data_IF_398373437001
#
_entry.id   IF_398373437001
#
_cell.length_a   1.000
_cell.length_b   1.000
_cell.length_c   1.000
_cell.angle_alpha   90.00
_cell.angle_beta   90.00
_cell.angle_gamma   90.00
#
_symmetry.space_group_name_H-M   'P 1'
#
loop_
_entity.id
_entity.type
_entity.pdbx_description
1 polymer ?
#
# COMPACT_ATOMS: atom_id res chain seq x y z
N UNK A 1 -12.25 -3.10 10.34
CA UNK A 1 -12.62 -3.45 9.00
C UNK A 1 -13.81 -3.70 8.27
N UNK A 2 -14.63 -4.67 9.42
CA UNK A 2 -16.06 -5.65 8.87
C UNK A 2 -16.68 -4.57 9.04
N UNK A 3 -17.45 -3.11 10.17
CA UNK A 3 -18.28 -2.89 9.80
C UNK A 3 -18.53 -1.55 8.37
N UNK A 4 -17.24 -1.10 8.29
CA UNK A 4 -17.41 0.27 7.52
C UNK A 4 -17.88 -0.59 6.33
N UNK A 5 -17.18 -1.76 5.58
CA UNK A 5 -16.91 -2.49 4.74
C UNK A 5 -18.71 -2.72 4.09
N UNK A 6 -19.13 -2.98 5.44
CA UNK A 6 -20.41 -4.16 5.18
C UNK A 6 -21.43 -2.54 4.70
N UNK A 7 -21.52 -1.65 5.05
CA UNK A 7 -22.23 -0.27 4.72
C UNK A 7 -22.22 0.16 2.87
N UNK A 8 -20.93 -0.03 2.31
CA UNK A 8 -20.71 0.32 0.83
C UNK A 8 -20.76 -0.53 -0.14
N UNK A 9 -21.23 -2.39 0.38
CA UNK A 9 -21.42 -3.18 -0.58
C UNK A 9 -22.31 -3.13 -1.38
N UNK A 10 -22.36 -2.75 -3.03
CA UNK A 10 -22.87 -2.55 -3.95
C UNK A 10 -22.31 -4.27 -4.27
N UNK A 11 -23.76 -4.72 -4.58
CA UNK A 11 -23.40 -5.77 -5.53
C UNK A 11 -23.83 -5.88 -6.92
N UNK A 12 -23.19 -6.15 -7.86
CA UNK A 12 -23.26 -6.05 -9.35
C UNK A 12 -24.24 -7.03 -9.74
N UNK A 13 -25.03 -8.34 -9.39
CA UNK A 13 -25.63 -8.93 -9.75
C UNK A 13 -26.95 -7.96 -10.06
N UNK A 14 -27.79 -7.79 -9.47
CA UNK A 14 -28.90 -6.76 -9.45
C UNK A 14 -28.31 -6.06 -10.84
N UNK A 15 -27.76 -5.19 -11.21
CA UNK A 15 -27.34 -4.77 -12.62
C UNK A 15 -27.67 -5.60 -13.60
N UNK A 16 -26.79 -6.64 -13.46
CA UNK A 16 -26.86 -7.17 -14.80
C UNK A 16 -28.41 -8.09 -14.60
N UNK A 17 -28.48 -8.62 -13.36
CA UNK A 17 -29.89 -8.76 -13.82
C UNK A 17 -30.83 -8.31 -14.79
N UNK A 18 -30.72 -6.92 -14.31
CA UNK A 18 -32.02 -5.61 -14.42
C UNK A 18 -31.57 -5.58 -16.52
N UNK A 19 -30.49 -5.92 -16.57
CA UNK A 19 -30.57 -6.02 -18.31
C UNK A 19 -30.45 -7.65 -19.12
N UNK A 20 -31.14 -8.57 -18.19
CA UNK A 20 -32.23 -9.79 -18.50
C UNK A 20 -31.02 -10.58 -18.57
N UNK A 21 -29.72 -10.73 -17.93
CA UNK A 21 -28.87 -12.20 -18.04
C UNK A 21 -29.06 -13.30 -16.62
N UNK A 22 -29.02 -13.68 -16.77
CA UNK A 22 -28.91 -15.07 -15.97
C UNK A 22 -27.66 -15.10 -15.00
N UNK A 23 -27.50 -15.08 -13.79
CA UNK A 23 -25.90 -15.22 -13.29
C UNK A 23 -25.78 -16.46 -12.15
N UNK A 24 -24.66 -16.67 -12.98
CA UNK A 24 -24.15 -18.22 -11.63
C UNK A 24 -22.76 -17.00 -10.50
N UNK A 25 -23.10 -17.31 -9.59
CA UNK A 25 -21.77 -17.03 -8.61
C UNK A 25 -20.65 -18.15 -8.08
N UNK A 26 -19.48 -17.89 -8.61
CA UNK A 26 -18.58 -18.16 -9.04
C UNK A 26 -17.28 -17.99 -8.15
N UNK A 27 -17.16 -17.91 -6.71
CA UNK A 27 -16.19 -17.62 -5.68
C UNK A 27 -16.17 -15.92 -5.67
N UNK A 28 -15.55 -15.31 -6.43
CA UNK A 28 -15.18 -13.86 -6.34
C UNK A 28 -16.22 -13.20 -7.63
N UNK A 29 -16.62 -13.72 -8.30
CA UNK A 29 -17.19 -13.36 -9.88
C UNK A 29 -18.41 -13.93 -9.81
N UNK A 30 -19.09 -12.89 -10.73
CA UNK A 30 -20.14 -13.43 -10.88
C UNK A 30 -20.29 -14.09 -12.71
N UNK A 31 -20.48 -15.37 -12.88
CA UNK A 31 -20.83 -15.80 -14.18
C UNK A 31 -21.79 -15.59 -14.87
N UNK A 32 -21.59 -15.13 -16.45
CA UNK A 32 -23.11 -15.18 -17.42
C UNK A 32 -22.72 -15.96 -18.57
N UNK A 33 -23.27 -16.87 -19.09
CA UNK A 33 -23.20 -17.71 -19.80
C UNK A 33 -22.66 -18.92 -19.75
N UNK A 34 -22.36 -19.04 -20.63
CA UNK A 34 -21.61 -21.22 -20.66
C UNK A 34 -20.10 -20.85 -21.22
N UNK A 35 -19.15 -20.99 -20.03
CA UNK A 35 -17.60 -20.62 -21.01
C UNK A 35 -16.85 -22.13 -21.27
N UNK A 36 -16.65 -22.22 -22.26
CA UNK A 36 -15.93 -23.40 -22.81
C UNK A 36 -14.28 -23.08 -22.73
N UNK A 37 -14.21 -24.04 -22.23
CA UNK A 37 -12.20 -23.84 -22.78
C UNK A 37 -11.90 -24.09 -24.22
N UNK A 38 -11.68 -22.99 -24.53
CA UNK A 38 -11.59 -22.50 -26.11
C UNK A 38 -9.88 -21.82 -26.26
N UNK A 39 -9.16 -21.94 -27.55
CA UNK A 39 -7.56 -21.27 -27.20
C UNK A 39 -8.16 -20.10 -27.91
N UNK A 40 -8.95 -19.26 -27.48
CA UNK A 40 -8.65 -18.02 -27.72
C UNK A 40 -8.78 -17.13 -26.70
N UNK A 41 -7.86 -16.10 -26.65
CA UNK A 41 -7.77 -15.55 -25.52
C UNK A 41 -8.62 -13.99 -25.00
N UNK A 42 -8.78 -15.19 -23.26
CA UNK A 42 -9.61 -13.82 -23.11
C UNK A 42 -9.51 -11.99 -23.12
N UNK A 43 -10.86 -11.50 -23.20
CA UNK A 43 -10.35 -9.97 -22.98
C UNK A 43 -10.77 -9.60 -21.51
N UNK A 44 -9.47 -8.78 -20.70
CA UNK A 44 -10.03 -7.85 -19.64
C UNK A 44 -10.53 -6.75 -19.50
N UNK A 45 -10.66 -6.22 -18.80
CA UNK A 45 -11.22 -4.98 -18.71
C UNK A 45 -11.16 -4.61 -17.20
N UNK A 46 -10.02 -3.52 -16.94
CA UNK A 46 -9.99 -3.05 -15.84
C UNK A 46 -10.05 -1.49 -15.54
N UNK A 47 -10.70 -1.62 -14.08
CA UNK A 47 -11.37 -0.33 -13.87
C UNK A 47 -11.12 0.06 -12.52
N UNK A 48 -11.17 1.38 -12.22
CA UNK A 48 -11.18 1.56 -10.52
C UNK A 48 -12.53 1.49 -9.80
N UNK A 49 -12.34 1.65 -8.32
CA UNK A 49 -14.00 0.81 -7.97
C UNK A 49 -15.41 1.83 -8.05
N UNK A 50 -14.93 3.23 -7.95
CA UNK A 50 -16.17 3.97 -8.40
C UNK A 50 -16.47 4.23 -9.46
N UNK A 51 -15.69 3.64 -10.30
CA UNK A 51 -16.20 4.04 -12.49
C UNK A 51 -17.01 2.75 -12.38
N UNK A 52 -17.08 1.09 -11.65
CA UNK A 52 -17.73 0.07 -12.06
C UNK A 52 -19.35 0.18 -12.30
N UNK A 53 -20.00 1.04 -11.96
CA UNK A 53 -21.72 1.07 -11.94
C UNK A 53 -21.54 2.28 -13.82
N UNK A 54 -20.74 2.85 -13.56
CA UNK A 54 -21.22 3.53 -15.39
C UNK A 54 -20.30 2.97 -16.14
N UNK A 55 -19.26 2.05 -16.00
CA UNK A 55 -18.54 1.40 -16.65
C UNK A 55 -19.76 -0.22 -17.17
N UNK A 56 -20.38 -0.25 -16.55
CA UNK A 56 -21.89 -1.45 -16.38
C UNK A 56 -22.41 -0.99 -17.28
N UNK A 57 -23.30 -0.01 -17.17
CA UNK A 57 -24.00 1.15 -18.17
C UNK A 57 -23.57 1.02 -19.40
N UNK A 58 -22.22 1.20 -19.95
CA UNK A 58 -21.83 1.21 -21.55
C UNK A 58 -21.58 0.25 -21.83
N UNK A 59 -21.07 -1.06 -21.22
CA UNK A 59 -20.43 -2.21 -21.58
C UNK A 59 -21.93 -3.22 -21.54
N UNK A 60 -22.79 -3.27 -20.93
CA UNK A 60 -23.35 -4.83 -20.86
C UNK A 60 -24.72 -4.18 -21.84
N UNK A 61 -25.22 -3.55 -22.88
CA UNK A 61 -25.55 -3.32 -23.63
C UNK A 61 -25.08 -4.51 -24.70
N UNK A 62 -23.71 -3.74 -24.78
CA UNK A 62 -22.56 -4.49 -26.04
C UNK A 62 -22.31 -5.94 -25.42
N UNK A 63 -22.11 -6.71 -24.54
CA UNK A 63 -22.25 -8.11 -24.31
C UNK A 63 -23.32 -8.83 -24.45
N UNK A 64 -24.44 -8.08 -24.16
CA UNK A 64 -25.93 -8.46 -24.89
C UNK A 64 -26.47 -9.14 -26.02
N UNK A 65 -26.12 -7.87 -26.79
CA UNK A 65 -25.75 -7.87 -28.23
C UNK A 65 -24.99 -8.80 -28.59
N UNK A 66 -24.04 -8.95 -28.03
CA UNK A 66 -23.06 -9.73 -28.67
C UNK A 66 -23.07 -11.52 -28.35
N UNK A 67 -24.17 -11.59 -27.45
CA UNK A 67 -24.23 -12.40 -26.50
C UNK A 67 -23.24 -13.74 -25.95
N UNK A 68 -22.14 -12.40 -25.95
CA UNK A 68 -20.71 -13.25 -25.31
C UNK A 68 -20.66 -13.67 -23.42
N UNK A 69 -20.47 -14.83 -23.82
CA UNK A 69 -20.50 -15.42 -22.17
C UNK A 69 -18.96 -14.43 -21.63
N UNK A 70 -19.62 -14.26 -19.98
CA UNK A 70 -18.50 -13.27 -19.22
C UNK A 70 -18.18 -13.57 -17.59
N UNK A 71 -17.36 -13.38 -17.21
CA UNK A 71 -17.00 -12.68 -15.53
C UNK A 71 -17.07 -11.84 -15.47
N UNK A 72 -18.07 -10.88 -13.82
CA UNK A 72 -18.18 -9.93 -13.96
C UNK A 72 -17.14 -10.86 -12.06
N UNK A 73 -16.83 -9.30 -11.64
CA UNK A 73 -16.55 -9.00 -9.98
C UNK A 73 -17.69 -8.66 -9.17
N UNK A 74 -18.06 -9.66 -8.54
CA UNK A 74 -19.13 -9.46 -7.46
C UNK A 74 -19.79 -8.11 -6.72
N UNK A 75 -19.31 -7.56 -6.73
CA UNK A 75 -19.00 -6.29 -5.83
C UNK A 75 -17.94 -5.07 -5.50
N UNK A 76 -18.12 -4.08 -4.91
CA UNK A 76 -17.33 -3.02 -4.53
C UNK A 76 -15.77 -3.87 -3.76
N UNK A 77 -16.71 -4.82 -2.74
CA UNK A 77 -15.74 -5.36 -1.62
C UNK A 77 -14.35 -6.11 -2.41
N UNK A 78 -15.17 -6.70 -3.22
CA UNK A 78 -14.36 -7.49 -3.86
C UNK A 78 -13.59 -7.07 -5.52
N UNK A 79 -13.99 -6.21 -5.95
CA UNK A 79 -13.39 -5.54 -6.67
C UNK A 79 -12.10 -4.72 -5.81
N UNK A 80 -12.21 -3.51 -4.86
CA UNK A 80 -11.38 -3.31 -4.04
C UNK A 80 -9.98 -4.26 -3.68
N UNK A 81 -10.53 -5.42 -2.79
CA UNK A 81 -9.46 -6.50 -2.96
C UNK A 81 -8.40 -7.21 -4.10
N UNK A 82 -9.46 -7.14 -5.12
CA UNK A 82 -8.85 -7.56 -6.32
C UNK A 82 -7.56 -6.84 -7.38
N UNK A 83 -7.88 -4.91 -6.90
CA UNK A 83 -6.94 -4.38 -7.23
C UNK A 83 -6.08 -3.70 -6.26
N UNK A 84 -6.16 -4.55 -5.12
CA UNK A 84 -5.08 -4.08 -4.10
C UNK A 84 -4.06 -5.48 -4.09
N UNK A 85 -4.71 -6.85 -5.03
CA UNK A 85 -3.37 -7.68 -5.19
C UNK A 85 -3.76 -8.82 -4.14
N UNK A 86 -5.05 -8.88 -3.47
CA UNK A 86 -5.27 -10.03 -2.22
C UNK A 86 -5.92 -10.88 -2.80
N UNK A 87 -5.60 -11.06 -4.56
CA UNK A 87 -6.19 -12.38 -4.70
C UNK A 87 -5.00 -12.84 -5.80
N UNK A 88 -4.27 -12.44 -5.72
CA UNK A 88 -2.56 -12.73 -5.71
C UNK A 88 -2.46 -11.36 -7.15
N UNK A 89 -1.33 -11.46 -7.64
CA UNK A 89 -0.62 -9.55 -8.43
C UNK A 89 -1.00 -9.88 -9.12
N UNK A 90 -1.35 -11.45 -10.23
CA UNK A 90 -1.74 -11.89 -11.22
C UNK A 90 -3.07 -11.68 -11.90
N UNK A 91 -4.28 -11.08 -10.58
CA UNK A 91 -5.36 -11.08 -10.65
C UNK A 91 -5.56 -9.35 -10.76
N UNK A 92 -4.83 -8.84 -10.42
CA UNK A 92 -4.98 -7.12 -10.21
C UNK A 92 -5.74 -6.59 -12.00
N UNK A 93 -6.67 -6.25 -12.00
CA UNK A 93 -7.60 -5.36 -13.10
C UNK A 93 -7.91 -6.70 -13.96
N UNK A 94 -8.22 -7.53 -13.52
CA UNK A 94 -9.31 -8.52 -13.89
C UNK A 94 -10.69 -8.54 -13.39
N UNK A 95 -11.32 -6.70 -13.43
CA UNK A 95 -12.54 -6.68 -12.76
C UNK A 95 -14.09 -7.42 -13.88
N UNK A 96 -13.73 -7.47 -15.47
CA UNK A 96 -14.40 -8.20 -16.43
C UNK A 96 -13.54 -9.12 -16.97
N UNK A 97 -13.86 -10.36 -17.42
CA UNK A 97 -13.35 -11.33 -18.12
C UNK A 97 -14.30 -11.49 -18.91
N UNK A 98 -14.11 -11.02 -20.51
CA UNK A 98 -14.77 -11.41 -21.23
C UNK A 98 -13.97 -12.57 -22.27
N UNK A 99 -15.22 -13.29 -22.62
CA UNK A 99 -14.77 -14.91 -23.23
C UNK A 99 -15.40 -14.68 -24.96
N UNK A 100 -14.34 -14.45 -25.50
CA UNK A 100 -14.67 -14.22 -26.99
C UNK A 100 -14.93 -16.16 -27.79
N UNK A 101 -15.91 -16.43 -28.63
CA UNK A 101 -15.56 -17.77 -28.82
C UNK A 101 -15.25 -17.97 -30.39
N UNK A 102 -14.91 -17.21 -30.79
CA UNK A 102 -14.07 -16.72 -32.02
C UNK A 102 -13.09 -15.40 -32.18
N UNK A 103 -12.22 -16.28 -32.99
CA UNK A 103 -10.95 -14.80 -33.37
C UNK A 103 -11.80 -13.56 -33.94
N UNK A 104 -12.91 -13.78 -34.68
CA UNK A 104 -13.79 -12.77 -35.34
C UNK A 104 -14.56 -11.84 -34.16
N UNK A 105 -15.09 -12.84 -33.47
CA UNK A 105 -15.71 -12.08 -32.25
C UNK A 105 -14.57 -11.07 -31.05
N UNK A 106 -13.94 -11.74 -31.02
CA UNK A 106 -12.42 -10.87 -30.22
C UNK A 106 -12.52 -9.84 -31.07
N UNK A 107 -12.07 -9.58 -32.14
CA UNK A 107 -12.07 -8.71 -33.09
C UNK A 107 -12.99 -7.55 -33.22
N UNK A 108 -14.06 -8.03 -33.15
CA UNK A 108 -15.22 -6.83 -33.19
C UNK A 108 -15.52 -6.65 -31.70
N UNK A 109 -15.47 -7.21 -30.20
CA UNK A 109 -15.34 -6.74 -29.18
C UNK A 109 -14.15 -6.20 -28.73
N UNK A 110 -12.78 -6.21 -29.15
CA UNK A 110 -11.48 -5.15 -29.14
C UNK A 110 -12.08 -3.79 -29.59
N UNK A 111 -12.53 -3.46 -30.69
CA UNK A 111 -12.92 -2.50 -31.36
C UNK A 111 -14.12 -1.55 -30.19
N UNK A 112 -15.19 -2.62 -30.15
CA UNK A 112 -16.53 -2.19 -29.57
C UNK A 112 -16.03 -1.42 -28.32
N UNK A 113 -15.38 -2.20 -27.42
CA UNK A 113 -15.02 -2.25 -26.03
C UNK A 113 -14.06 -0.78 -25.63
N UNK A 114 -13.08 -0.96 -26.27
CA UNK A 114 -12.22 0.20 -26.42
C UNK A 114 -12.64 1.47 -27.14
N UNK A 115 -13.89 1.52 -27.79
CA UNK A 115 -14.96 2.88 -27.91
C UNK A 115 -15.35 3.20 -27.20
N UNK A 116 -15.83 2.19 -26.24
CA UNK A 116 -17.14 2.68 -25.14
C UNK A 116 -16.28 2.93 -23.88
N UNK A 117 -14.97 2.62 -23.71
CA UNK A 117 -14.61 2.57 -22.88
C UNK A 117 -13.07 3.46 -22.73
N UNK A 118 -13.40 4.46 -23.50
CA UNK A 118 -12.10 5.48 -24.16
C UNK A 118 -11.72 6.04 -22.95
N UNK A 119 -13.10 6.80 -21.88
CA UNK A 119 -12.41 7.67 -20.84
C UNK A 119 -12.56 7.01 -19.16
N UNK A 120 -12.78 5.73 -19.10
CA UNK A 120 -12.20 4.74 -18.04
C UNK A 120 -10.78 4.64 -17.45
N UNK A 121 -10.52 4.49 -16.52
CA UNK A 121 -9.25 4.16 -16.25
C UNK A 121 -9.17 2.94 -14.82
N UNK A 122 -8.44 2.51 -14.76
CA UNK A 122 -7.82 1.34 -14.21
C UNK A 122 -6.74 0.91 -13.99
N UNK A 123 -6.28 0.03 -13.10
CA UNK A 123 -4.72 -0.60 -12.68
C UNK A 123 -4.18 -1.53 -14.14
N UNK A 124 -3.33 -1.17 -13.71
CA UNK A 124 -2.86 -1.87 -15.03
C UNK A 124 -2.76 -3.59 -14.61
N UNK A 125 -2.84 -4.37 -15.49
CA UNK A 125 -3.24 -6.24 -15.33
C UNK A 125 -1.76 -6.70 -16.12
N UNK A 126 -0.91 -6.67 -14.59
CA UNK A 126 0.29 -7.40 -15.11
C UNK A 126 0.63 -8.23 -15.57
N UNK A 127 -0.62 -9.39 -15.67
CA UNK A 127 -0.52 -10.89 -16.48
C UNK A 127 -1.06 -10.82 -17.73
N UNK A 128 -1.22 -9.41 -18.23
CA UNK A 128 -1.97 -9.61 -19.81
C UNK A 128 -1.39 -8.47 -20.54
N UNK A 129 -1.42 -8.41 -22.03
CA UNK A 129 -0.72 -7.77 -22.71
C UNK A 129 -2.05 -6.07 -23.13
N UNK A 130 -1.80 -4.97 -22.69
CA UNK A 130 -2.83 -3.76 -22.93
C UNK A 130 -3.04 -3.61 -24.36
N UNK A 131 -3.84 -3.65 -24.85
CA UNK A 131 -4.76 -3.42 -26.10
C UNK A 131 -5.51 -1.84 -26.46
N UNK A 132 -6.03 -1.28 -25.11
CA UNK A 132 -6.39 -0.31 -25.01
C UNK A 132 -6.57 0.52 -23.65
N UNK A 133 -6.88 1.56 -23.35
CA UNK A 133 -6.93 2.43 -22.34
C UNK A 133 -6.99 1.66 -20.99
N UNK A 134 -7.78 0.38 -21.26
CA UNK A 134 -8.51 0.00 -19.61
C UNK A 134 -8.55 -1.30 -20.19
N UNK A 135 -8.41 -2.00 -21.47
CA UNK A 135 -8.95 -3.44 -22.07
C UNK A 135 -7.38 -4.18 -22.20
N UNK A 136 -7.29 -5.36 -22.01
CA UNK A 136 -6.13 -5.88 -22.02
C UNK A 136 -6.81 -7.70 -22.58
N UNK A 137 -5.62 -7.90 -23.24
CA UNK A 137 -5.85 -9.27 -23.67
C UNK A 137 -4.91 -10.34 -22.79
N UNK A 138 -5.34 -11.32 -22.87
CA UNK A 138 -4.78 -12.59 -21.85
C UNK A 138 -3.48 -13.38 -22.99
N UNK A 139 -2.42 -13.52 -22.29
CA UNK A 139 -1.42 -13.50 -22.75
C UNK A 139 -1.35 -15.02 -23.59
N UNK A 140 -1.10 -14.97 -25.27
CA UNK A 140 -1.33 -16.20 -25.84
C UNK A 140 -0.71 -16.97 -27.17
N UNK A 141 -0.07 -17.72 -27.47
CA UNK A 141 0.52 -17.42 -29.15
C UNK A 141 0.26 -17.31 -29.62
N UNK A 142 -1.34 -17.15 -29.89
CA UNK A 142 -2.46 -16.73 -31.14
C UNK A 142 -2.95 -15.44 -31.20
N UNK A 143 -1.82 -14.64 -30.10
CA UNK A 143 -1.76 -13.16 -30.21
C UNK A 143 -1.84 -12.40 -31.73
N UNK A 144 -1.08 -12.77 -32.66
CA UNK A 144 -0.17 -12.18 -34.02
C UNK A 144 -0.90 -11.70 -34.64
N UNK A 145 -2.54 -11.69 -34.93
CA UNK A 145 -3.50 -11.32 -35.84
C UNK A 145 -4.18 -10.95 -35.13
N UNK A 146 -4.53 -10.70 -33.68
CA UNK A 146 -5.20 -10.06 -32.71
C UNK A 146 -4.83 -8.53 -32.35
N UNK A 147 -3.56 -8.56 -31.92
CA UNK A 147 -2.37 -7.22 -32.20
C UNK A 147 -2.89 -6.26 -33.26
N UNK A 148 -3.08 -6.48 -34.60
CA UNK A 148 -3.58 -5.46 -35.64
C UNK A 148 -4.94 -4.76 -35.25
N UNK A 149 -5.63 -5.16 -33.86
CA UNK A 149 -7.11 -4.84 -33.95
C UNK A 149 -6.34 -3.53 -32.17
N UNK A 150 -5.84 -3.66 -31.90
CA UNK A 150 -5.34 -2.97 -30.98
C UNK A 150 -5.01 -1.30 -31.24
N UNK A 151 -5.09 -0.48 -30.34
CA UNK A 151 -4.91 0.86 -30.77
C UNK A 151 -3.24 0.94 -30.04
N UNK A 152 -2.37 1.65 -31.25
CA UNK A 152 -0.97 1.45 -31.72
C UNK A 152 -0.75 1.83 -30.46
N UNK A 153 -1.12 3.17 -29.68
CA UNK A 153 -1.09 4.36 -28.52
C UNK A 153 -0.22 3.54 -27.30
N UNK A 154 -1.02 2.38 -26.91
CA UNK A 154 -0.64 0.98 -25.93
C UNK A 154 0.06 0.10 -26.37
N UNK A 155 0.34 -0.45 -27.51
CA UNK A 155 1.06 -1.63 -27.70
C UNK A 155 2.69 -1.15 -27.59
N UNK A 156 2.87 -0.88 -26.28
CA UNK A 156 4.63 -0.61 -25.55
C UNK A 156 5.42 -1.83 -25.74
N UNK A 157 6.62 -1.48 -26.67
CA UNK A 157 7.24 -2.39 -25.97
C UNK A 157 8.06 -2.16 -24.64
N UNK A 158 8.22 -3.20 -23.78
CA UNK A 158 8.96 -3.24 -22.46
C UNK A 158 10.49 -2.23 -22.80
N UNK A 159 10.62 -1.23 -23.15
CA UNK A 159 12.03 -0.94 -23.12
C UNK A 159 12.41 -0.67 -21.51
N UNK A 160 13.70 -0.88 -21.00
CA UNK A 160 14.40 -0.99 -20.21
C UNK A 160 14.70 0.67 -20.16
N UNK A 161 13.72 1.51 -19.25
CA UNK A 161 13.75 2.63 -18.76
C UNK A 161 15.58 3.19 -18.60
N UNK A 162 16.31 3.61 -19.47
CA UNK A 162 17.50 3.84 -19.15
C UNK A 162 17.67 5.51 -18.15
N UNK A 163 16.98 5.86 -18.27
CA UNK A 163 16.86 7.58 -17.58
C UNK A 163 15.28 7.69 -17.32
N UNK A 164 14.91 7.89 -16.30
CA UNK A 164 13.31 8.61 -15.79
C UNK A 164 13.59 10.21 -15.17
N UNK A 165 12.23 10.51 -16.06
CA UNK A 165 12.12 12.18 -16.12
C UNK A 165 13.23 13.17 -16.18
N UNK A 166 14.14 12.45 -17.79
CA UNK A 166 15.15 13.37 -18.42
C UNK A 166 16.42 13.39 -17.54
N UNK A 167 16.40 13.18 -15.76
CA UNK A 167 17.48 13.42 -15.62
C UNK A 167 18.20 12.32 -14.25
N UNK A 168 17.36 11.36 -13.95
CA UNK A 168 17.88 10.34 -13.32
C UNK A 168 18.15 9.05 -13.85
N UNK A 169 19.26 8.58 -13.61
CA UNK A 169 19.36 7.00 -13.82
C UNK A 169 19.46 6.13 -13.11
N UNK A 170 18.45 5.00 -12.86
CA UNK A 170 18.29 4.15 -11.71
C UNK A 170 19.78 3.33 -11.98
N UNK A 171 20.13 3.01 -11.11
CA UNK A 171 21.04 2.09 -10.86
C UNK A 171 20.98 0.68 -9.72
N UNK A 172 20.07 0.68 -8.93
CA UNK A 172 19.85 -0.54 -8.58
C UNK A 172 18.12 -0.33 -8.41
N UNK A 173 17.17 -1.65 -8.25
CA UNK A 173 15.88 -1.82 -7.86
C UNK A 173 16.10 -1.74 -6.35
N UNK A 174 15.22 -0.85 -5.51
CA UNK A 174 15.33 -1.71 -4.03
C UNK A 174 14.29 -2.33 -3.80
N UNK A 175 13.01 -1.66 -4.28
CA UNK A 175 12.14 -2.79 -4.64
C UNK A 175 10.74 -2.65 -5.57
N UNK A 176 10.48 -3.70 -6.00
CA UNK A 176 9.25 -3.83 -6.79
C UNK A 176 7.96 -4.24 -6.55
N UNK A 177 6.83 -3.80 -6.84
CA UNK A 177 5.29 -4.17 -6.52
C UNK A 177 4.46 -3.87 -7.41
N UNK A 178 3.69 -4.35 -7.34
CA UNK A 178 2.25 -4.19 -8.29
C UNK A 178 2.15 -2.58 -7.56
N UNK A 179 2.06 -2.25 -6.97
CA UNK A 179 1.82 -0.40 -6.78
C UNK A 179 2.94 0.39 -7.51
N UNK A 180 4.23 -0.39 -7.69
CA UNK A 180 5.23 0.74 -8.46
C UNK A 180 6.86 -0.50 -7.80
N UNK A 181 7.81 0.34 -8.50
CA UNK A 181 9.04 0.36 -8.00
C UNK A 181 9.76 1.37 -7.32
N UNK A 182 10.26 0.53 -6.54
CA UNK A 182 11.08 2.05 -5.78
C UNK A 182 12.86 1.60 -6.04
N UNK A 183 13.74 2.93 -6.23
CA UNK A 183 14.98 2.76 -7.63
C UNK A 183 15.82 3.74 -6.67
N UNK A 184 17.17 3.10 -6.45
CA UNK A 184 18.23 4.11 -6.31
C UNK A 184 18.57 4.46 -7.90
N UNK A 185 18.87 5.92 -7.66
CA UNK A 185 18.81 6.35 -8.70
C UNK A 185 20.49 7.31 -8.61
N UNK A 186 20.70 7.78 -9.49
CA UNK A 186 22.00 8.97 -9.60
C UNK A 186 21.05 10.24 -10.37
N UNK A 187 21.39 11.36 -9.61
CA UNK A 187 21.12 12.60 -10.48
C UNK A 187 21.74 13.22 -11.16
N UNK A 188 21.03 13.75 -12.77
CA UNK A 188 22.11 13.93 -13.47
C UNK A 188 22.00 15.73 -13.41
N UNK A 189 21.13 16.65 -12.39
CA UNK A 189 20.83 17.90 -12.85
C UNK A 189 22.19 18.46 -11.98
N UNK A 190 22.46 19.49 -12.58
CA UNK A 190 23.38 20.50 -12.33
C UNK A 190 24.77 20.09 -11.88
N UNK A 191 25.43 19.04 -13.07
CA UNK A 191 26.38 17.75 -13.39
C UNK A 191 26.71 17.51 -11.67
N UNK A 192 26.04 17.55 -10.47
CA UNK A 192 26.03 17.09 -9.28
C UNK A 192 25.02 15.02 -9.50
N UNK A 193 26.37 14.66 -9.55
CA UNK A 193 25.79 12.75 -9.14
C UNK A 193 25.40 12.39 -8.38
N UNK A 194 24.26 13.30 -7.65
CA UNK A 194 23.79 13.24 -6.04
C UNK A 194 23.07 11.59 -6.32
N UNK A 195 23.21 10.55 -5.39
CA UNK A 195 22.43 9.67 -5.00
C UNK A 195 20.58 10.07 -4.64
N UNK A 196 19.87 9.47 -5.50
CA UNK A 196 18.34 9.62 -4.86
C UNK A 196 17.91 8.53 -4.81
N UNK A 197 16.40 8.12 -3.94
CA UNK A 197 15.66 7.58 -4.05
C UNK A 197 14.16 7.78 -5.09
N UNK A 198 14.02 6.68 -5.84
CA UNK A 198 12.91 7.49 -6.61
C UNK A 198 11.72 6.04 -6.51
N UNK A 199 10.80 6.94 -5.54
CA UNK A 199 9.07 6.19 -5.71
C UNK A 199 8.57 6.10 -7.00
N UNK A 200 8.40 5.12 -7.95
CA UNK A 200 7.44 4.86 -8.40
C UNK A 200 5.49 4.63 -8.53
N UNK A 201 4.41 5.62 -9.22
CA UNK A 201 3.37 4.84 -8.62
C UNK A 201 2.92 4.85 -10.10
N UNK A 202 2.50 3.04 -10.37
CA UNK A 202 1.71 2.97 -11.78
C UNK A 202 0.20 3.77 -11.44
N UNK A 203 0.24 3.81 -12.82
CA UNK A 203 -1.43 4.11 -12.63
C UNK A 203 -2.62 3.53 -12.54
N UNK A 204 -3.37 4.38 -11.22
CA UNK A 204 -4.66 3.69 -10.63
C UNK A 204 -4.48 2.71 -9.62
N UNK A 205 -3.00 2.30 -9.37
CA UNK A 205 -2.61 1.54 -8.52
C UNK A 205 -3.40 1.89 -7.17
N UNK A 206 -3.54 0.59 -6.40
CA UNK A 206 -4.31 0.45 -4.56
C UNK A 206 -5.33 1.61 -5.12
N UNK A 207 -6.56 2.03 -5.58
CA UNK A 207 -7.37 2.60 -5.53
C UNK A 207 -7.96 2.44 -4.18
N UNK A 208 -8.13 3.70 -3.84
CA UNK A 208 -9.41 3.66 -2.45
C UNK A 208 -11.11 3.93 -3.03
N UNK A 209 -11.91 4.05 -1.87
CA UNK A 209 -13.24 3.76 -2.36
C UNK A 209 -13.61 5.66 -3.01
N UNK A 210 -12.61 6.71 -2.98
CA UNK A 210 -13.23 7.57 -3.77
C UNK A 210 -12.11 8.18 -4.93
N UNK A 211 -11.77 6.96 -5.33
CA UNK A 211 -11.03 6.62 -6.46
C UNK A 211 -9.41 7.37 -6.57
N UNK A 212 -8.86 7.77 -5.29
CA UNK A 212 -7.60 7.93 -5.06
C UNK A 212 -6.90 7.30 -5.19
N UNK A 213 -5.31 6.92 -5.69
CA UNK A 213 -4.72 5.59 -6.12
C UNK A 213 -3.15 6.05 -5.62
N UNK A 214 -2.29 5.31 -5.39
CA UNK A 214 -0.69 5.90 -5.05
C UNK A 214 -0.36 6.87 -5.69
N UNK A 215 -0.83 7.28 -6.75
CA UNK A 215 -0.34 8.88 -7.04
C UNK A 215 -0.98 10.20 -6.51
N UNK A 216 -1.90 9.98 -5.64
CA UNK A 216 -2.25 11.07 -4.91
C UNK A 216 -1.62 10.60 -3.11
N UNK A 217 -1.40 9.59 -2.64
CA UNK A 217 -0.17 9.52 -2.10
C UNK A 217 0.86 9.65 -1.78
N UNK A 218 1.82 9.48 -3.23
CA UNK A 218 2.74 10.40 -3.47
C UNK A 218 2.56 11.60 -3.25
N UNK A 219 1.89 12.32 -3.62
CA UNK A 219 1.46 14.05 -4.02
C UNK A 219 0.95 14.36 -2.50
N UNK A 220 0.57 13.65 -1.59
CA UNK A 220 0.69 13.77 -0.51
C UNK A 220 1.98 14.01 0.15
N UNK A 221 2.26 12.83 0.53
CA UNK A 221 3.80 12.24 1.09
C UNK A 221 4.56 13.57 0.11
N UNK A 222 5.04 13.85 -0.72
CA UNK A 222 5.64 15.43 -1.14
C UNK A 222 5.49 16.32 -0.27
N UNK A 223 3.64 16.69 0.07
CA UNK A 223 3.48 17.98 0.62
C UNK A 223 4.26 17.42 2.16
N UNK A 224 4.09 16.58 3.13
CA UNK A 224 4.09 15.99 4.50
C UNK A 224 5.57 16.52 3.97
N UNK A 225 6.79 16.13 3.35
CA UNK A 225 8.09 16.33 3.29
C UNK A 225 8.39 17.49 3.28
N UNK A 226 8.17 18.05 2.14
CA UNK A 226 8.38 19.43 2.15
C UNK A 226 7.71 20.29 3.74
N UNK A 227 7.06 20.26 4.46
CA UNK A 227 6.46 20.91 5.79
C UNK A 227 7.28 20.22 6.78
N UNK A 228 8.04 19.11 6.54
CA UNK A 228 9.01 18.95 8.01
C UNK A 228 10.21 18.57 7.48
N UNK A 229 10.73 19.48 6.28
CA UNK A 229 12.22 19.06 6.37
C UNK A 229 13.02 20.06 7.36
N UNK A 230 12.80 21.01 7.73
CA UNK A 230 13.08 21.58 8.30
C UNK A 230 13.76 20.83 9.98
N UNK A 231 12.72 19.64 10.18
CA UNK A 231 12.92 18.93 11.33
C UNK A 231 14.08 17.98 11.02
N UNK A 232 15.34 18.04 10.38
CA UNK A 232 16.42 17.05 10.23
C UNK A 232 15.70 15.60 9.75
N UNK A 233 14.82 15.05 10.22
CA UNK A 233 13.97 13.76 10.63
C UNK A 233 13.74 13.00 9.38
N UNK A 234 13.35 13.73 8.14
CA UNK A 234 13.37 13.20 6.92
C UNK A 234 14.19 13.41 5.81
N UNK A 235 14.22 12.28 4.54
CA UNK A 235 14.92 12.29 3.40
C UNK A 235 14.35 14.23 2.84
N UNK A 236 15.81 14.48 2.20
CA UNK A 236 14.72 15.69 1.30
C UNK A 236 14.22 15.83 0.46
N UNK A 237 13.48 16.40 0.04
CA UNK A 237 12.58 16.69 -1.38
C UNK A 237 13.29 16.72 -2.58
N UNK A 238 13.59 16.43 -3.48
CA UNK A 238 13.67 16.71 -4.54
C UNK A 238 13.35 17.13 -5.83
N UNK A 239 12.51 16.32 -6.19
CA UNK A 239 11.51 16.90 -7.32
C UNK A 239 10.13 15.52 -7.43
N UNK A 240 8.89 15.96 -7.79
CA UNK A 240 7.56 15.35 -8.09
C UNK A 240 7.23 15.37 -9.81
N UNK A 241 7.11 14.57 -11.03
CA UNK A 241 6.80 14.50 -11.97
C UNK A 241 5.89 13.28 -12.24
N UNK A 242 5.05 13.14 -13.56
CA UNK A 242 4.27 12.46 -14.09
C UNK A 242 5.18 12.32 -15.39
N UNK A 243 5.52 11.19 -15.89
CA UNK A 243 5.74 10.81 -17.12
C UNK A 243 5.00 8.90 -17.77
N UNK A 244 3.93 9.59 -18.58
CA UNK A 244 3.89 8.17 -19.20
C UNK A 244 2.67 7.12 -18.36
N UNK A 245 1.92 8.04 -18.03
CA UNK A 245 1.01 7.97 -16.94
C UNK A 245 1.65 7.28 -15.36
N UNK A 246 2.52 7.40 -15.34
CA UNK A 246 3.52 7.07 -13.42
C UNK A 246 3.47 8.66 -13.26
N UNK A 247 3.40 8.42 -11.99
CA UNK A 247 4.01 9.46 -11.12
C UNK A 247 5.54 8.64 -10.16
N UNK A 248 5.99 9.85 -10.18
CA UNK A 248 7.49 9.39 -9.42
C UNK A 248 7.91 10.91 -8.21
N UNK A 249 7.97 10.12 -7.25
CA UNK A 249 8.77 11.01 -6.48
C UNK A 249 10.00 10.79 -5.95
N UNK A 250 10.77 11.84 -5.88
CA UNK A 250 12.17 12.01 -5.60
C UNK A 250 12.87 12.21 -4.85
N UNK A 251 12.99 11.67 -3.86
CA UNK A 251 13.47 12.37 -2.28
C UNK A 251 15.21 11.96 -2.24
N UNK A 252 15.72 12.33 -0.77
CA UNK A 252 17.54 12.12 -0.47
C UNK A 252 17.12 10.61 -0.87
N UNK A 253 18.60 9.78 -1.07
CA UNK A 253 18.42 8.18 -0.73
C UNK A 253 19.43 8.42 0.57
N UNK A 254 18.79 7.50 1.75
CA UNK A 254 19.56 7.53 2.90
C UNK A 254 20.11 6.32 3.15
N UNK A 255 21.45 6.82 3.29
CA UNK A 255 22.18 5.01 3.61
C UNK A 255 22.14 4.64 5.23
N UNK A 256 21.83 3.18 4.87
CA UNK A 256 21.11 2.92 6.40
C UNK A 256 20.38 0.96 6.36
N UNK A 257 20.01 0.65 6.97
CA UNK A 257 19.33 -0.32 7.36
C UNK A 257 18.44 -0.06 7.57
N UNK A 258 17.09 -1.14 7.74
CA UNK A 258 16.20 -0.68 8.22
C UNK A 258 15.87 -1.11 9.57
N UNK A 259 15.28 -0.77 10.48
CA UNK A 259 14.76 -0.79 12.10
C UNK A 259 14.46 -2.24 11.98
N UNK A 260 13.60 -3.19 11.11
CA UNK A 260 13.41 -4.57 11.45
C UNK A 260 14.74 -5.23 11.06
N UNK A 261 15.48 -4.75 10.04
CA UNK A 261 17.04 -5.31 9.73
C UNK A 261 17.83 -5.23 11.14
N UNK A 262 18.00 -4.22 11.84
CA UNK A 262 18.36 -3.91 12.84
C UNK A 262 18.29 -4.89 14.33
N UNK A 263 17.04 -5.12 14.07
CA UNK A 263 16.50 -5.97 15.56
C UNK A 263 16.57 -7.14 15.42
N UNK A 264 16.65 -7.55 13.98
CA UNK A 264 17.00 -9.55 13.49
C UNK A 264 17.84 -9.49 14.20
N UNK A 265 19.51 -8.59 13.43
CA UNK A 265 20.76 -8.56 13.62
C UNK A 265 21.28 -8.76 15.36
N UNK A 266 20.50 -7.69 15.60
CA UNK A 266 20.82 -7.84 17.08
C UNK A 266 20.77 -9.03 17.96
N UNK A 267 19.10 -9.59 17.76
CA UNK A 267 18.64 -10.68 18.53
C UNK A 267 19.46 -12.51 18.00
N UNK A 268 19.55 -12.49 16.52
CA UNK A 268 19.93 -13.63 15.85
C UNK A 268 19.42 -14.71 16.47
N UNK A 269 17.99 -14.88 16.62
CA UNK A 269 17.25 -16.11 17.27
C UNK A 269 17.27 -15.98 18.27
N UNK A 270 18.19 -15.17 19.13
CA UNK A 270 18.12 -15.63 20.77
C UNK A 270 17.18 -14.65 21.45
N UNK A 271 17.11 -14.53 22.77
CA UNK A 271 15.55 -13.83 23.54
C UNK A 271 16.23 -12.40 24.12
N UNK A 272 15.62 -11.94 24.60
CA UNK A 272 15.71 -10.42 25.35
C UNK A 272 16.86 -10.78 26.61
N UNK A 273 16.82 -11.83 27.07
CA UNK A 273 17.65 -12.49 28.47
C UNK A 273 19.30 -12.60 27.77
N UNK A 274 19.18 -13.35 26.50
CA UNK A 274 20.24 -13.34 26.03
C UNK A 274 21.61 -12.86 25.70
N UNK A 275 20.68 -11.09 25.23
CA UNK A 275 21.29 -10.29 24.73
C UNK A 275 21.81 -9.89 25.84
N UNK A 276 23.44 -8.54 25.81
CA UNK A 276 24.07 -8.53 26.83
C UNK A 276 23.58 -7.22 26.87
N UNK A 277 24.12 -6.17 27.62
CA UNK A 277 23.62 -4.56 28.53
C UNK A 277 23.72 -3.70 27.16
N UNK A 278 25.07 -4.13 26.22
CA UNK A 278 24.91 -2.96 25.18
C UNK A 278 23.70 -3.08 24.31
N UNK A 279 23.66 -4.40 24.22
CA UNK A 279 22.19 -4.81 22.57
C UNK A 279 20.88 -3.86 23.50
N UNK A 280 21.06 -4.55 24.34
CA UNK A 280 19.59 -4.06 25.14
C UNK A 280 19.79 -2.23 25.16
N UNK A 281 20.76 -1.79 25.53
CA UNK A 281 20.39 -0.38 25.93
C UNK A 281 20.59 0.18 24.28
N UNK A 282 20.95 -0.14 23.50
CA UNK A 282 21.34 0.33 21.93
C UNK A 282 19.27 0.28 21.49
N UNK A 283 18.90 -1.18 21.60
CA UNK A 283 17.21 -1.10 21.59
C UNK A 283 16.72 -0.15 21.67
N UNK A 284 17.35 -0.04 23.10
CA UNK A 284 15.93 1.33 23.79
C UNK A 284 16.42 3.12 23.61
N UNK A 285 17.60 3.31 23.00
CA UNK A 285 18.15 4.54 22.62
C UNK A 285 17.22 4.63 20.85
N UNK A 286 17.19 3.56 20.38
CA UNK A 286 16.87 3.73 18.66
C UNK A 286 15.21 3.90 19.11
N UNK A 287 14.46 3.05 20.41
CA UNK A 287 13.24 3.46 20.37
C UNK A 287 12.71 4.58 20.75
N UNK A 288 13.91 5.31 21.64
CA UNK A 288 13.84 6.48 21.98
C UNK A 288 13.98 8.03 21.33
N UNK A 289 14.96 7.64 20.13
CA UNK A 289 14.73 8.14 18.63
C UNK A 289 13.55 8.92 17.90
N UNK A 290 12.70 7.13 18.01
CA UNK A 290 11.33 6.81 17.23
C UNK A 290 10.92 8.28 18.05
N UNK A 291 10.78 8.27 19.24
CA UNK A 291 9.51 9.17 20.26
C UNK A 291 9.98 10.47 19.86
N UNK A 292 11.33 10.69 19.88
CA UNK A 292 11.48 12.31 19.66
C UNK A 292 11.01 12.51 17.96
N UNK A 293 11.50 11.76 17.17
CA UNK A 293 10.88 11.68 15.64
C UNK A 293 9.61 11.85 15.80
N UNK A 294 8.80 11.13 16.06
CA UNK A 294 7.20 11.25 15.94
C UNK A 294 6.77 12.75 17.26
N UNK A 295 7.50 12.73 18.51
CA UNK A 295 6.93 13.63 19.00
C UNK A 295 7.03 15.26 17.95
N UNK A 296 7.76 15.26 17.06
CA UNK A 296 8.85 16.77 16.32
C UNK A 296 7.55 16.84 14.88
N UNK A 297 7.29 15.41 14.62
CA UNK A 297 6.11 15.19 13.81
C UNK A 297 4.56 15.57 14.37
N UNK A 298 4.49 15.22 15.39
CA UNK A 298 2.96 16.17 16.62
C UNK A 298 3.00 17.43 16.34
N UNK A 299 4.39 18.10 16.92
CA UNK A 299 4.50 18.97 17.51
C UNK A 299 4.26 20.02 16.02
N UNK A 300 4.18 19.61 14.48
CA UNK A 300 4.03 19.90 13.23
C UNK A 300 2.30 20.03 12.66
N UNK A 301 1.84 19.52 13.72
CA UNK A 301 0.31 19.14 13.52
C UNK A 301 0.30 18.24 12.58
N UNK A 302 0.98 16.98 12.61
CA UNK A 302 0.70 15.83 11.90
C UNK A 302 0.50 14.46 12.82
N UNK A 303 -0.30 13.44 12.63
CA UNK A 303 -0.30 12.31 12.74
C UNK A 303 0.36 11.29 11.84
N UNK A 304 1.29 10.35 12.02
CA UNK A 304 2.33 9.90 10.93
C UNK A 304 1.05 9.02 10.45
N UNK A 305 0.47 7.75 11.22
CA UNK A 305 0.00 6.93 10.99
C UNK A 305 0.47 5.45 9.89
N UNK A 306 1.48 5.38 9.93
CA UNK A 306 1.92 4.38 9.70
C UNK A 306 3.83 4.38 10.17
N UNK A 307 3.44 4.22 11.35
CA UNK A 307 5.16 4.27 12.33
C UNK A 307 5.14 2.65 11.97
N UNK A 308 6.23 1.86 11.64
CA UNK A 308 6.40 0.56 11.78
C UNK A 308 7.98 0.36 11.45
N UNK A 309 8.34 -0.88 11.97
CA UNK A 309 9.72 -1.34 11.94
C UNK A 309 10.37 -1.05 10.41
N UNK A 310 9.98 -1.21 9.38
CA UNK A 310 10.01 -1.44 7.86
C UNK A 310 10.37 0.29 7.60
N UNK A 311 9.56 1.37 8.40
CA UNK A 311 9.59 2.39 7.69
C UNK A 311 11.01 3.58 8.72
N UNK A 312 11.54 3.35 9.56
CA UNK A 312 12.42 3.64 10.33
C UNK A 312 14.17 3.08 9.26
N UNK A 313 14.86 3.62 9.18
CA UNK A 313 15.96 3.45 8.83
C UNK A 313 16.87 3.72 9.56
N UNK A 314 18.04 2.77 10.47
CA UNK A 314 19.00 3.18 11.35
C UNK A 314 20.83 3.27 10.19
N UNK A 315 21.01 4.69 10.16
CA UNK A 315 22.00 4.83 9.70
C UNK A 315 23.35 4.98 10.08
N UNK A 316 24.43 5.07 9.03
CA UNK A 316 25.74 4.03 9.42
C UNK A 316 26.52 4.84 10.84
N UNK A 317 25.76 6.13 11.61
CA UNK A 317 26.29 7.23 12.21
C UNK A 317 25.19 6.86 13.54
N UNK A 318 24.45 5.89 13.65
CA UNK A 318 23.71 4.88 14.99
C UNK A 318 22.16 6.24 14.70
N UNK A 319 21.75 7.03 14.02
CA UNK A 319 20.58 7.95 13.87
C UNK A 319 19.73 7.09 13.23
N UNK A 320 18.56 7.25 13.67
CA UNK A 320 17.10 7.17 12.92
C UNK A 320 16.64 8.15 11.84
N UNK A 321 16.44 7.84 10.69
CA UNK A 321 15.51 8.44 9.55
C UNK A 321 13.84 7.58 9.41
N UNK A 322 13.10 8.65 9.80
CA UNK A 322 11.68 8.20 8.57
C UNK A 322 11.25 8.36 7.39
N UNK A 323 11.19 7.42 6.19
CA UNK A 323 10.92 6.97 5.25
C UNK A 323 10.00 7.44 4.62
N UNK A 324 8.54 7.41 5.17
CA UNK A 324 7.54 7.17 4.60
C UNK A 324 6.28 7.82 4.99
N UNK A 325 5.27 8.51 4.46
CA UNK A 325 4.83 9.54 5.03
C UNK A 325 3.36 9.54 4.22
N UNK A 326 2.76 8.82 3.22
CA UNK A 326 2.23 8.44 2.36
C UNK A 326 0.54 8.49 3.27
N UNK A 327 0.58 8.07 4.57
CA UNK A 327 -0.53 7.63 5.17
C UNK A 327 -0.91 8.98 6.39
N UNK A 328 0.26 9.92 6.16
CA UNK A 328 0.20 10.70 7.47
C UNK A 328 -1.62 11.67 7.62
N UNK A 329 -1.29 12.27 8.54
CA UNK A 329 -3.05 13.44 8.53
C UNK A 329 -2.50 14.54 9.26
N UNK A 330 -3.12 15.70 8.47
CA UNK A 330 -2.67 17.08 9.45
C UNK A 330 -3.69 17.36 9.77
N UNK A 331 -3.84 17.44 11.36
CA UNK A 331 -4.56 17.29 12.34
C UNK A 331 -5.62 19.37 12.21
N UNK A 332 -4.58 19.61 11.92
CA UNK A 332 -5.12 21.56 12.11
C UNK A 332 -5.83 21.55 10.54
N UNK A 333 -5.29 21.41 9.31
CA UNK A 333 -5.55 21.48 8.16
C UNK A 333 -6.64 20.47 7.64
N UNK A 334 -7.14 19.27 8.37
CA UNK A 334 -7.93 17.96 8.21
C UNK A 334 -7.63 17.62 6.94
N UNK A 335 -6.00 17.20 6.29
CA UNK A 335 -5.83 16.58 5.08
C UNK A 335 -4.90 15.19 5.47
N UNK A 336 -4.95 14.34 4.64
CA UNK A 336 -6.12 14.37 3.51
C UNK A 336 -7.42 14.07 4.07
N UNK A 337 -8.54 14.84 3.26
CA UNK A 337 -10.23 14.46 3.50
C UNK A 337 -10.72 13.69 2.73
N UNK A 338 -11.27 12.48 3.16
CA UNK A 338 -11.09 11.74 4.13
C UNK A 338 -9.53 11.08 4.72
N UNK A 339 -8.98 10.78 5.44
CA UNK A 339 -7.51 10.09 6.04
C UNK A 339 -7.67 9.23 4.64
N UNK A 340 -6.19 8.76 3.98
CA UNK A 340 -6.01 7.45 4.01
C UNK A 340 -6.99 5.97 4.44
N UNK A 341 -7.31 4.96 3.99
CA UNK A 341 -7.86 3.82 4.56
C UNK A 341 -7.19 2.98 4.71
N UNK A 342 -5.58 2.58 5.25
CA UNK A 342 -4.39 2.35 5.03
C UNK A 342 -3.87 2.12 6.52
N UNK A 343 -3.23 1.36 6.68
CA UNK A 343 -1.89 0.96 7.95
C UNK A 343 -1.09 -0.07 8.02
N UNK A 344 -0.10 -0.39 8.70
CA UNK A 344 0.65 -1.52 8.89
C UNK A 344 -0.39 -2.59 9.77
N UNK A 345 -0.47 -3.61 9.02
CA UNK A 345 -0.56 -4.95 9.66
C UNK A 345 -0.22 -5.19 11.60
N UNK A 346 -0.35 -5.35 12.30
CA UNK A 346 0.33 -5.33 13.58
C UNK A 346 0.52 -4.15 14.40
N UNK A 347 0.84 -2.71 13.73
CA UNK A 347 1.17 -1.47 13.99
C UNK A 347 -0.27 -0.56 13.72
N UNK A 348 -1.17 -0.66 12.97
CA UNK A 348 -2.04 0.33 12.66
C UNK A 348 -3.31 0.06 14.14
N UNK A 349 -3.67 1.25 14.90
CA UNK A 349 -4.89 1.54 15.71
C UNK A 349 -5.72 0.95 15.09
N UNK A 350 -6.89 -0.03 16.05
CA UNK A 350 -7.63 -0.60 16.13
C UNK A 350 -8.88 0.96 15.11
N UNK A 351 -9.10 1.89 15.68
CA UNK A 351 -9.76 3.17 15.36
C UNK A 351 -9.25 3.21 14.07
N UNK A 352 -8.23 3.43 13.41
CA UNK A 352 -7.61 3.68 12.03
C UNK A 352 -7.79 2.29 11.55
N UNK A 353 -8.19 1.70 11.35
CA UNK A 353 -8.65 0.36 10.78
C UNK A 353 -10.17 0.96 10.47
N UNK A 354 -10.59 0.83 11.57
CA UNK A 354 -12.16 1.46 11.90
C UNK A 354 -12.46 2.76 10.73
N UNK A 355 -11.64 3.26 10.27
CA UNK A 355 -11.61 4.79 9.83
C UNK A 355 -12.08 5.74 10.50
N UNK A 356 -11.73 5.39 11.74
CA UNK A 356 -12.42 6.95 12.63
C UNK A 356 -11.59 8.08 12.53
N UNK A 357 -11.88 9.11 12.74
CA UNK A 357 -11.32 10.33 13.01
C UNK A 357 -9.83 10.48 13.53
N UNK A 358 -8.67 10.89 12.63
CA UNK A 358 -7.60 10.57 13.15
C UNK A 358 -7.45 11.13 14.11
N UNK A 359 -5.94 10.72 15.14
CA UNK A 359 -6.03 11.11 16.71
C UNK A 359 -4.21 11.16 17.02
N UNK A 360 -3.44 11.97 17.14
CA UNK A 360 -2.10 11.42 17.80
C UNK A 360 -1.83 9.80 18.87
N UNK A 361 -3.09 9.61 19.47
CA UNK A 361 -2.64 8.44 19.92
C UNK A 361 -3.10 6.74 18.85
N UNK A 362 -3.24 7.24 17.75
CA UNK A 362 -2.71 6.19 16.76
C UNK A 362 -1.46 6.12 16.47
N UNK A 363 -0.48 6.69 16.55
CA UNK A 363 0.51 6.82 16.52
C UNK A 363 1.43 6.45 17.94
N UNK A 364 0.57 6.61 19.10
CA UNK A 364 0.85 5.81 20.93
C UNK A 364 0.79 4.22 20.24
N UNK A 365 -0.31 3.77 19.82
CA UNK A 365 -0.53 2.85 19.70
C UNK A 365 0.42 1.90 19.06
N UNK A 366 0.93 2.40 17.61
CA UNK A 366 2.28 2.27 17.06
C UNK A 366 3.58 2.44 17.35
N UNK A 367 3.49 3.07 17.99
CA UNK A 367 4.94 3.19 19.01
C UNK A 367 4.84 2.00 20.07
N UNK A 368 3.59 1.91 20.95
CA UNK A 368 3.67 0.36 21.72
C UNK A 368 3.86 -0.91 20.71
N UNK A 369 3.33 -1.16 19.92
CA UNK A 369 4.13 -2.52 18.48
C UNK A 369 4.96 -1.98 18.94
N UNK A 370 5.83 -1.40 17.69
CA UNK A 370 7.43 -1.34 17.66
C UNK A 370 8.03 -1.65 18.83
N UNK A 371 7.69 -0.65 20.56
CA UNK A 371 8.35 -0.97 21.49
C UNK A 371 8.17 -2.59 21.72
N UNK A 372 7.01 -3.30 21.55
CA UNK A 372 6.84 -4.68 21.55
C UNK A 372 8.00 -5.45 20.51
N UNK A 373 7.94 -5.20 19.75
CA UNK A 373 9.09 -5.78 18.46
C UNK A 373 10.20 -6.06 18.95
N UNK A 374 10.77 -4.50 19.56
CA UNK A 374 12.12 -4.11 20.15
C UNK A 374 12.50 -4.98 21.21
N UNK A 375 11.37 -5.51 21.80
CA UNK A 375 11.66 -5.84 23.57
C UNK A 375 11.42 -7.47 22.85
N UNK A 376 10.83 -8.16 22.06
CA UNK A 376 10.96 -9.91 22.01
C UNK A 376 11.47 -9.88 20.82
N UNK A 377 12.01 -8.72 19.32
CA UNK A 377 12.06 -9.58 18.15
C UNK A 377 11.00 -10.32 17.40
N UNK A 378 10.06 -9.95 17.85
CA UNK A 378 8.86 -10.94 17.19
C UNK A 378 8.16 -9.98 16.63
N UNK A 379 7.55 -9.59 15.49
CA UNK A 379 6.72 -8.68 14.61
C UNK A 379 5.44 -8.95 14.93
N UNK A 380 4.58 -7.65 15.41
CA UNK A 380 3.58 -7.57 16.43
C UNK A 380 1.97 -8.13 15.62
N UNK A 381 2.40 -8.25 14.36
CA UNK A 381 1.15 -9.25 14.00
C UNK A 381 1.25 -10.48 14.55
N UNK A 382 1.88 -11.25 15.64
CA UNK A 382 2.01 -12.34 16.00
C UNK A 382 1.35 -12.50 17.46
N UNK A 383 1.10 -11.05 18.30
CA UNK A 383 0.82 -11.24 20.01
C UNK A 383 -0.05 -10.10 19.56
N UNK A 384 -0.49 -9.17 18.60
CA UNK A 384 -1.42 -7.81 19.06
C UNK A 384 -2.69 -8.35 18.91
N UNK A 385 -3.05 -9.73 18.35
CA UNK A 385 -4.46 -9.88 18.21
C UNK A 385 -4.22 -10.87 19.33
N UNK A 386 -3.29 -11.57 20.34
CA UNK A 386 -3.72 -12.04 21.30
C UNK A 386 -4.11 -11.10 23.08
N UNK A 387 -4.90 -11.91 23.79
CA UNK A 387 -4.93 -11.34 25.06
C UNK A 387 -4.48 -10.50 26.19
N UNK A 388 -4.56 -9.41 25.77
CA UNK A 388 -3.31 -8.17 26.40
C UNK A 388 -2.91 -9.13 27.96
N UNK A 389 -3.69 -9.65 28.80
CA UNK A 389 -3.40 -10.27 30.04
C UNK A 389 -2.22 -11.23 29.29
N UNK A 390 -2.28 -11.84 28.56
CA UNK A 390 -0.79 -12.98 27.92
C UNK A 390 -0.01 -12.18 27.68
N UNK A 391 -0.28 -10.92 26.99
CA UNK A 391 1.02 -10.60 26.61
C UNK A 391 1.93 -9.32 27.53
N UNK A 392 0.88 -8.69 28.76
CA UNK A 392 1.28 -9.03 29.96
C UNK A 392 2.54 -10.07 30.64
N UNK A 393 2.13 -11.05 30.72
CA UNK A 393 2.36 -12.12 31.17
C UNK A 393 3.91 -12.12 30.32
N UNK A 394 4.11 -12.30 29.01
CA UNK A 394 5.08 -12.78 28.34
C UNK A 394 6.54 -11.75 28.33
N UNK A 395 5.38 -10.41 28.26
CA UNK A 395 6.62 -9.09 28.61
C UNK A 395 7.72 -9.52 29.87
N UNK A 396 6.64 -9.76 30.70
CA UNK A 396 6.96 -10.09 32.31
C UNK A 396 8.01 -10.90 32.56
N UNK A 397 7.91 -12.13 31.96
CA UNK A 397 8.94 -12.99 31.41
C UNK A 397 10.37 -12.33 31.20
N UNK A 398 9.87 -11.46 29.90
CA UNK A 398 11.31 -10.88 29.56
C UNK A 398 11.92 -9.82 29.94
N UNK A 399 11.31 -8.61 30.45
CA UNK A 399 11.68 -7.24 31.29
C UNK A 399 11.96 -7.62 32.94
N UNK A 400 11.18 -8.67 33.52
CA UNK A 400 11.16 -8.45 34.52
C UNK A 400 10.54 -7.40 35.36
N UNK A 401 10.29 -6.26 34.93
CA UNK A 401 9.60 -4.69 34.98
C UNK A 401 8.75 -4.42 34.93
N UNK A 402 7.52 -5.30 35.84
CA UNK A 402 6.11 -4.68 36.18
C UNK A 402 5.54 -3.68 35.61
N UNK A 403 6.34 -2.35 36.08
CA UNK A 403 5.74 -0.82 36.25
C UNK A 403 5.87 -0.93 34.30
N UNK A 404 7.02 -1.08 33.92
CA UNK A 404 7.14 -0.65 32.11
C UNK A 404 6.40 -1.80 31.55
N UNK A 405 6.20 -2.95 31.98
CA UNK A 405 5.15 -3.43 31.10
C UNK A 405 3.94 -3.44 31.24
N UNK A 406 3.53 -2.55 32.34
CA UNK A 406 2.29 -1.96 32.51
C UNK A 406 2.21 -0.88 31.80
N UNK A 407 3.14 0.36 31.42
CA UNK A 407 3.15 1.16 30.31
C UNK A 407 3.11 0.79 29.09
N UNK A 408 3.99 0.15 28.73
CA UNK A 408 4.07 -0.68 27.26
C UNK A 408 2.67 -1.21 26.67
N UNK A 409 1.55 -1.93 27.59
CA UNK A 409 0.34 -2.49 27.19
C UNK A 409 -0.35 -1.22 27.24
N UNK A 410 -0.37 -0.24 28.27
CA UNK A 410 -1.11 1.11 28.08
C UNK A 410 -0.88 1.96 26.98
N UNK A 411 0.08 1.57 26.34
CA UNK A 411 0.25 1.74 24.60
C UNK A 411 -0.82 1.05 23.35
N UNK A 412 -1.05 0.17 23.69
CA UNK A 412 -2.13 -0.82 22.89
C UNK A 412 -3.30 -1.04 23.48
N UNK A 413 -3.84 0.04 24.04
CA UNK A 413 -5.06 0.13 24.88
C UNK A 413 -6.17 0.24 23.45
N UNK A 414 -7.40 -0.57 23.56
CA UNK A 414 -8.41 -0.26 22.43
C UNK A 414 -8.86 1.07 22.73
N UNK A 415 -9.08 1.62 24.06
CA UNK A 415 -9.26 3.16 24.42
C UNK A 415 -8.20 4.21 24.01
N UNK A 416 -8.31 4.84 23.06
CA UNK A 416 -7.58 6.02 22.80
C UNK A 416 -7.41 6.75 24.33
N UNK A 417 -7.92 7.06 24.94
CA UNK A 417 -8.01 7.72 26.24
C UNK A 417 -7.39 7.20 27.64
N UNK A 418 -6.93 6.05 27.24
CA UNK A 418 -6.09 4.97 28.28
C UNK A 418 -4.33 5.14 28.16
N UNK A 419 -4.44 5.34 26.15
CA UNK A 419 -3.02 5.54 25.64
C UNK A 419 -2.10 6.34 26.34
N UNK A 420 -0.92 6.44 27.26
CA UNK A 420 -0.34 7.89 27.81
C UNK A 420 0.03 8.66 26.60
N UNK A 421 0.60 9.80 26.67
CA UNK A 421 1.29 10.69 26.08
C UNK A 421 2.89 10.52 25.94
N UNK A 422 3.24 11.01 24.80
CA UNK A 422 5.04 10.58 24.67
C UNK A 422 5.78 10.85 26.02
N UNK A 423 5.67 11.50 26.62
CA UNK A 423 6.81 12.03 27.67
C UNK A 423 6.46 10.75 28.87
N UNK A 424 5.39 10.72 29.14
CA UNK A 424 5.22 9.28 29.69
C UNK A 424 6.00 8.04 29.40
N UNK A 425 5.81 8.28 28.16
CA UNK A 425 6.49 6.65 27.01
C UNK A 425 7.57 7.01 27.71
N UNK A 426 8.36 8.37 27.45
CA UNK A 426 10.00 8.82 27.42
C UNK A 426 10.69 8.76 28.76
N UNK A 427 9.81 8.90 29.71
CA UNK A 427 10.26 8.45 31.56
C UNK A 427 10.21 6.85 31.66
N UNK A 428 8.84 6.66 31.27
CA UNK A 428 9.20 5.15 31.76
C UNK A 428 10.47 4.20 30.93
N UNK A 429 10.98 4.56 29.78
CA UNK A 429 11.78 3.84 29.34
C UNK A 429 13.50 4.40 29.35
N UNK A 430 13.54 5.42 29.98
CA UNK A 430 14.53 6.19 30.78
C UNK A 430 14.66 5.39 32.04
N UNK A 431 13.33 5.00 33.25
CA UNK A 431 13.62 4.57 34.06
C UNK A 431 13.82 3.13 34.06
N UNK A 432 13.11 3.01 33.08
CA UNK A 432 13.60 1.14 32.76
C UNK A 432 15.25 0.92 32.47
N UNK A 433 15.28 1.49 31.49
CA UNK A 433 17.02 1.83 31.30
C UNK A 433 18.08 1.91 32.28
N UNK A 434 17.89 2.41 33.24
CA UNK A 434 18.73 2.39 34.82
C UNK A 434 18.53 0.36 35.53
N UNK A 435 17.43 0.08 35.13
CA UNK A 435 17.08 -1.25 35.83
C UNK A 435 17.82 -2.47 35.08
N UNK A 436 18.54 -2.29 33.64
CA UNK A 436 18.94 -2.87 33.08
C UNK A 436 20.42 -3.14 33.36
N UNK A 437 21.16 -4.52 33.77
CA UNK A 437 22.19 -4.87 34.55
C UNK A 437 22.84 -5.41 33.83
#
# INVERSE_FOLDING_TARGET
MNKIINNFIHSYKNDVQNYGFSVTEQHVYLQIGTIHSQNIPRLYVSVITVAIADLLKMILPLLKESAVPFLLIKNDKCNYMLNAGNYGEDEIGKVLIICPRTVQEAIYLIKQVNLATSNFSGPICPSANRIGRILYIERSPTIKGLAQSADARYIQAKKRRVIIGQCYVPIAIVKTSFKGTVYKAVSLKKLSFQTCLIKEGKPQALDDHLGRSVRDRLLWQKEVIIDLQDQAVTPAFYSYFEEHEHSYLVTQFIEGVTLFETVRAIYQGKSWSWINKTQKTSLLNLFLQALEIVKSIHQKGYVQRDISDSNFLVMSNGNLCIIDFELSYHMISHKPAPPFPLGTVGYAAPEQLELADPDYKEDIYALGALLCFMLTGIPPVHFISKNRAKLFKDLNGITKNSAFNKLTIRCLSLSRSERPDINTIQQGINDFMQTIV
#
